data_IF_179455894474
#
_entry.id   IF_179455894474
#
_cell.length_a   1.000
_cell.length_b   1.000
_cell.length_c   1.000
_cell.angle_alpha   90.00
_cell.angle_beta   90.00
_cell.angle_gamma   90.00
#
_symmetry.space_group_name_H-M   'P 1'
#
loop_
_entity.id
_entity.type
_entity.pdbx_description
1 polymer ?
#
# COMPACT_ATOMS: atom_id res chain seq x y z
N UNK A 1 4.05 14.50 2.53
CA UNK A 1 3.57 16.06 2.42
C UNK A 1 2.98 16.84 1.19
N UNK A 2 2.21 16.16 1.33
CA UNK A 2 1.09 16.61 -0.04
C UNK A 2 1.67 18.16 -1.09
N UNK A 3 1.87 18.67 -1.78
CA UNK A 3 2.51 19.79 -2.32
C UNK A 3 0.82 20.27 -3.55
N UNK A 4 0.06 21.14 -3.69
CA UNK A 4 -0.49 21.83 -4.43
C UNK A 4 0.09 22.57 -5.25
N UNK A 5 -0.34 22.28 -6.97
CA UNK A 5 0.33 22.88 -7.95
C UNK A 5 -1.06 23.15 -8.88
N UNK A 6 -0.43 24.44 -9.72
CA UNK A 6 -1.69 24.95 -10.59
C UNK A 6 -1.17 23.78 -11.90
N UNK A 7 -2.26 23.45 -12.68
CA UNK A 7 -2.14 22.73 -14.15
C UNK A 7 -0.99 22.90 -14.59
N UNK A 8 -0.41 24.43 -15.39
CA UNK A 8 0.11 25.08 -15.71
C UNK A 8 1.64 25.00 -15.13
N UNK A 9 1.70 24.77 -13.98
CA UNK A 9 3.13 24.16 -13.31
C UNK A 9 3.56 23.21 -13.38
N UNK A 10 2.72 21.97 -13.32
CA UNK A 10 2.54 20.57 -13.61
C UNK A 10 2.85 20.35 -14.86
N UNK A 11 2.28 20.99 -15.65
CA UNK A 11 2.70 20.73 -17.37
C UNK A 11 4.10 21.39 -17.94
N UNK A 12 4.55 22.37 -17.41
CA UNK A 12 6.14 22.65 -17.18
C UNK A 12 6.92 21.96 -16.63
N UNK A 13 6.79 21.09 -16.22
CA UNK A 13 7.14 20.30 -14.82
C UNK A 13 7.32 19.00 -14.85
N UNK A 14 6.49 18.28 -15.56
CA UNK A 14 6.25 17.16 -15.87
C UNK A 14 7.03 16.05 -15.20
N UNK A 15 8.07 16.04 -16.31
CA UNK A 15 9.21 14.58 -16.28
C UNK A 15 9.93 14.77 -14.64
N UNK A 16 10.41 15.97 -14.12
CA UNK A 16 10.70 16.22 -13.13
C UNK A 16 9.61 15.91 -11.82
N UNK A 17 8.56 16.19 -11.86
CA UNK A 17 7.24 15.94 -10.91
C UNK A 17 7.31 14.44 -10.98
N UNK A 18 6.98 13.79 -12.03
CA UNK A 18 6.91 12.45 -12.04
C UNK A 18 8.18 11.54 -11.95
N UNK A 19 9.59 12.12 -11.93
CA UNK A 19 10.96 11.26 -11.04
C UNK A 19 10.78 11.55 -9.45
N UNK A 20 10.39 13.01 -9.25
CA UNK A 20 10.58 13.12 -7.70
C UNK A 20 8.95 12.44 -7.27
N UNK A 21 7.84 12.12 -7.74
CA UNK A 21 6.91 10.98 -7.47
C UNK A 21 7.48 9.43 -7.35
N UNK A 22 8.11 9.05 -8.03
CA UNK A 22 8.58 7.60 -8.44
C UNK A 22 8.87 7.41 -7.68
N UNK A 23 10.46 8.39 -6.74
CA UNK A 23 11.46 8.25 -5.92
C UNK A 23 10.97 8.60 -4.88
N UNK A 24 10.17 9.45 -4.51
CA UNK A 24 10.08 10.02 -3.26
C UNK A 24 8.05 9.49 -2.73
N UNK A 25 7.64 9.22 -1.92
CA UNK A 25 5.98 9.11 -1.48
C UNK A 25 5.56 10.41 -1.11
N UNK A 26 5.61 10.91 -2.35
CA UNK A 26 5.42 12.51 -2.66
C UNK A 26 3.94 12.62 -3.51
N UNK A 27 2.67 13.31 -2.62
CA UNK A 27 1.67 13.38 -3.25
C UNK A 27 1.51 14.74 -3.88
N UNK A 28 1.11 14.67 -5.21
CA UNK A 28 0.63 16.39 -5.60
C UNK A 28 -0.63 16.31 -6.38
N UNK A 29 -1.24 17.62 -5.45
CA UNK A 29 -2.52 18.12 -5.56
C UNK A 29 -2.74 18.62 -7.00
N UNK A 30 -3.10 18.30 -8.41
CA UNK A 30 -3.35 19.47 -9.50
C UNK A 30 -4.49 20.23 -8.90
N UNK A 31 -4.33 21.42 -9.62
CA UNK A 31 -5.21 22.36 -9.52
C UNK A 31 -5.87 22.95 -10.94
N UNK A 32 -7.03 23.67 -11.25
CA UNK A 32 -7.37 24.37 -12.02
C UNK A 32 -8.26 25.51 -11.39
N UNK A 33 -8.31 26.81 -12.17
CA UNK A 33 -8.66 28.03 -11.47
C UNK A 33 -8.76 28.10 -10.03
N UNK A 34 -7.55 27.64 -9.41
CA UNK A 34 -7.75 27.14 -7.83
C UNK A 34 -8.19 26.10 -7.36
N UNK A 35 -9.07 25.25 -7.96
CA UNK A 35 -9.79 24.07 -7.92
C UNK A 35 -9.14 22.66 -7.91
N UNK A 36 -9.12 21.70 -7.05
CA UNK A 36 -8.49 20.66 -6.97
C UNK A 36 -8.90 19.82 -8.12
N UNK A 37 -7.96 19.51 -9.11
CA UNK A 37 -8.89 18.24 -10.30
C UNK A 37 -8.47 17.32 -10.86
N UNK A 38 -7.22 16.56 -10.17
CA UNK A 38 -6.46 15.34 -10.38
C UNK A 38 -4.63 15.34 -9.37
N UNK A 39 -4.62 14.15 -8.74
CA UNK A 39 -3.42 14.13 -7.78
C UNK A 39 -2.68 12.88 -8.37
N UNK A 40 -1.67 13.17 -8.27
CA UNK A 40 -0.53 12.40 -8.80
C UNK A 40 0.54 11.87 -7.86
N UNK A 41 0.42 10.40 -7.38
CA UNK A 41 1.23 9.88 -6.74
C UNK A 41 1.82 8.59 -7.60
N UNK A 42 2.72 8.17 -6.46
CA UNK A 42 3.33 6.74 -6.88
C UNK A 42 2.44 5.88 -7.31
N UNK A 43 3.10 5.11 -8.60
CA UNK A 43 1.92 4.21 -8.95
C UNK A 43 1.99 2.91 -7.98
N UNK A 44 2.97 2.67 -7.55
CA UNK A 44 2.64 1.56 -6.03
C UNK A 44 2.09 1.87 -5.12
N UNK A 45 1.97 3.55 -4.31
CA UNK A 45 1.31 3.27 -4.14
C UNK A 45 -0.31 3.56 -4.25
N UNK A 46 -0.56 3.96 -5.14
CA UNK A 46 -1.25 3.48 -6.02
C UNK A 46 -2.26 2.35 -5.58
N UNK A 47 -1.78 1.74 -6.33
CA UNK A 47 -1.74 0.21 -6.55
C UNK A 47 -2.38 -0.55 -4.78
N UNK A 48 -1.31 -0.37 -4.15
CA UNK A 48 -1.04 -0.83 -2.79
C UNK A 48 -2.79 -0.21 -1.68
N UNK A 49 -2.93 1.44 -2.59
CA UNK A 49 -4.52 2.10 -1.86
C UNK A 49 -5.70 0.95 -2.66
N UNK A 50 -5.61 0.48 -3.73
CA UNK A 50 -6.24 0.01 -4.51
C UNK A 50 -6.55 -1.39 -3.66
N UNK A 51 -5.26 -2.03 -3.91
CA UNK A 51 -5.57 -3.39 -2.83
C UNK A 51 -5.72 -3.45 -0.95
N UNK A 52 -6.01 -2.17 -0.85
CA UNK A 52 -6.57 -2.20 0.72
C UNK A 52 -7.82 -1.58 0.98
N UNK A 53 -8.15 -0.95 -0.04
CA UNK A 53 -9.75 -0.59 -0.21
C UNK A 53 -10.32 -1.97 -0.81
N UNK A 54 -9.60 -3.13 -1.70
CA UNK A 54 -10.20 -4.15 -2.45
C UNK A 54 -11.00 -5.17 -0.58
N UNK A 55 -9.58 -5.07 0.26
CA UNK A 55 -9.37 -5.89 1.51
C UNK A 55 -10.60 -5.21 2.14
N UNK A 56 -10.97 -4.00 2.50
CA UNK A 56 -12.08 -3.35 3.10
C UNK A 56 -13.35 -3.15 2.38
N UNK A 57 -13.27 -3.81 1.29
CA UNK A 57 -15.03 -3.77 0.52
C UNK A 57 -14.74 -5.11 0.28
N UNK A 58 -14.70 -6.18 0.82
CA UNK A 58 -15.03 -7.59 1.45
C UNK A 58 -15.33 -7.36 3.04
N UNK A 59 -17.03 -7.91 3.13
CA UNK A 59 -17.38 -7.77 4.49
C UNK A 59 -17.01 -9.37 4.94
N UNK A 60 -16.32 -10.24 4.32
CA UNK A 60 -16.31 -11.80 5.46
C UNK A 60 -14.84 -11.25 5.20
N UNK A 61 -13.89 -11.33 4.41
CA UNK A 61 -12.56 -11.36 4.75
C UNK A 61 -12.67 -10.27 5.94
N UNK A 62 -13.24 -8.94 6.12
CA UNK A 62 -12.96 -8.25 7.20
C UNK A 62 -13.83 -9.03 8.62
N UNK A 63 -14.78 -9.49 8.86
CA UNK A 63 -14.90 -10.92 10.17
C UNK A 63 -13.82 -11.47 10.08
N UNK A 64 -13.35 -11.92 9.08
CA UNK A 64 -11.85 -12.93 9.12
C UNK A 64 -11.34 -12.45 10.26
N UNK A 65 -10.20 -10.71 9.47
CA UNK A 65 -9.85 -10.27 9.93
C UNK A 65 -9.82 -9.81 11.54
N UNK A 66 -11.10 -9.69 11.68
CA UNK A 66 -11.22 -9.29 13.50
C UNK A 66 -11.41 -10.23 14.18
N UNK A 67 -11.81 -11.56 13.94
CA UNK A 67 -11.78 -13.01 14.85
C UNK A 67 -9.97 -13.16 14.60
N UNK A 68 -9.20 -12.89 13.17
CA UNK A 68 -8.19 -13.03 14.04
C UNK A 68 -7.04 -12.49 15.28
N UNK A 69 -7.48 -10.87 14.78
CA UNK A 69 -7.39 -10.03 15.71
C UNK A 69 -7.67 -10.40 16.90
N UNK A 70 -8.94 -10.74 17.49
CA UNK A 70 -9.23 -11.28 18.82
C UNK A 70 -9.00 -12.50 19.01
N UNK A 71 -8.35 -13.46 18.31
CA UNK A 71 -7.55 -14.87 19.00
C UNK A 71 -6.10 -14.69 19.62
N UNK A 72 -5.68 -13.39 18.48
CA UNK A 72 -4.48 -13.00 18.90
C UNK A 72 -3.91 -12.33 20.36
N UNK A 73 -4.90 -11.24 20.34
CA UNK A 73 -5.08 -10.39 21.80
C UNK A 73 -5.68 -11.23 23.06
N UNK A 74 -6.00 -12.00 22.74
CA UNK A 74 -6.15 -13.13 23.98
C UNK A 74 -5.11 -14.20 24.48
N UNK A 75 -3.86 -13.56 24.08
CA UNK A 75 -2.30 -14.11 23.35
C UNK A 75 -2.38 -15.87 23.39
N UNK A 76 -3.95 -16.28 22.43
CA UNK A 76 -3.78 -17.39 21.95
C UNK A 76 -2.35 -17.64 20.75
N UNK A 77 -1.55 -18.86 20.43
CA UNK A 77 -0.45 -18.58 19.56
C UNK A 77 -1.33 -19.12 18.37
N UNK A 78 -0.76 -19.04 16.83
CA UNK A 78 -1.04 -19.42 15.72
C UNK A 78 -0.54 -21.01 15.60
N UNK A 79 -1.03 -21.66 14.86
CA UNK A 79 -0.25 -22.72 14.57
C UNK A 79 1.53 -22.44 14.09
N UNK A 80 2.21 -23.21 14.56
CA UNK A 80 3.74 -23.69 13.38
C UNK A 80 3.12 -24.09 11.99
N UNK A 81 4.06 -24.32 11.53
CA UNK A 81 4.54 -25.17 9.58
C UNK A 81 4.44 -26.78 10.29
N UNK A 82 5.44 -26.82 11.20
CA UNK A 82 5.03 -28.07 11.62
C UNK A 82 3.83 -28.67 12.43
N UNK A 83 2.90 -27.66 12.74
CA UNK A 83 2.08 -28.32 12.94
C UNK A 83 0.17 -28.01 12.08
N UNK A 84 0.91 -27.48 11.30
CA UNK A 84 0.01 -27.41 9.59
C UNK A 84 0.48 -28.47 8.91
N UNK A 85 1.64 -28.83 8.55
CA UNK A 85 2.21 -29.23 7.19
C UNK A 85 3.11 -30.59 8.02
N UNK A 86 2.60 -31.07 9.26
CA UNK A 86 3.53 -31.83 9.82
C UNK A 86 4.79 -32.81 9.56
N UNK A 87 5.38 -31.81 8.92
CA UNK A 87 6.92 -31.78 8.35
C UNK A 87 7.54 -30.22 8.94
N UNK A 88 8.96 -30.92 9.10
CA UNK A 88 9.67 -29.20 9.58
C UNK A 88 9.84 -28.91 8.96
N UNK A 89 9.78 -27.32 8.67
CA UNK A 89 9.96 -25.55 7.94
C UNK A 89 11.82 -26.24 7.67
N UNK A 90 11.78 -26.08 6.08
CA UNK A 90 13.08 -26.92 5.53
C UNK A 90 13.18 -25.21 5.61
N UNK A 91 14.62 -24.60 5.78
CA UNK A 91 15.40 -23.22 5.59
C UNK A 91 15.54 -23.04 4.16
N UNK A 92 15.00 -22.39 3.41
CA UNK A 92 15.35 -21.80 2.33
C UNK A 92 17.13 -21.24 1.80
N UNK A 93 17.51 -21.96 0.92
CA UNK A 93 18.85 -21.56 0.80
C UNK A 93 18.85 -20.29 0.44
N UNK A 94 19.63 -19.31 1.51
CA UNK A 94 19.99 -17.50 0.99
C UNK A 94 20.95 -18.19 -0.26
N UNK A 95 20.02 -17.66 -1.64
CA UNK A 95 20.89 -16.94 -2.44
C UNK A 95 21.64 -15.96 -2.08
N UNK A 96 22.92 -16.02 -2.00
CA UNK A 96 24.26 -15.19 -1.83
C UNK A 96 24.66 -14.94 -3.65
N UNK A 97 23.93 -13.84 -4.11
CA UNK A 97 24.74 -13.75 -5.91
C UNK A 97 24.32 -12.13 -5.71
#
# INVERSE_FOLDING_TARGET
MSRTLPISEVKARLPELVTGVAEREEEIIVTRKGKPVAVLVNHSEYESLKETLDVLSDPELMKQIQKSKTFFAKSKKGFSFEDVFGEPLVPSKTHHG
#
